data_IF_136832357072
#
_entry.id   IF_136832357072
#
_cell.length_a   1.000
_cell.length_b   1.000
_cell.length_c   1.000
_cell.angle_alpha   90.00
_cell.angle_beta   90.00
_cell.angle_gamma   90.00
#
_symmetry.space_group_name_H-M   'P 1'
#
loop_
_entity.id
_entity.type
_entity.pdbx_description
1 polymer ?
#
# COMPACT_ATOMS: atom_id res chain seq x y z
N UNK A 1 42.02 -27.63 73.78
CA UNK A 1 41.89 -27.57 72.68
C UNK A 1 40.65 -27.25 71.72
N UNK A 2 40.24 -26.13 71.33
CA UNK A 2 39.55 -25.48 70.49
C UNK A 2 39.37 -25.11 69.44
N UNK A 3 39.15 -25.43 68.16
CA UNK A 3 39.32 -25.25 66.94
C UNK A 3 38.22 -24.05 67.11
N UNK A 4 38.88 -22.35 66.28
CA UNK A 4 37.71 -21.52 65.85
C UNK A 4 37.34 -21.82 64.75
N UNK A 5 36.44 -21.81 64.36
CA UNK A 5 35.93 -22.34 63.01
C UNK A 5 34.41 -21.34 63.76
N UNK A 6 34.63 -19.85 62.94
CA UNK A 6 33.91 -18.56 62.68
C UNK A 6 33.65 -17.68 62.39
N UNK A 7 34.27 -17.44 61.40
CA UNK A 7 34.77 -15.89 60.69
C UNK A 7 34.31 -16.33 58.93
N UNK A 8 33.37 -16.64 58.57
CA UNK A 8 33.16 -17.20 57.22
C UNK A 8 31.70 -17.22 56.72
N UNK A 9 30.82 -17.11 57.28
CA UNK A 9 29.43 -16.68 56.97
C UNK A 9 28.90 -15.53 56.94
N UNK A 10 29.88 -14.78 57.60
CA UNK A 10 29.07 -13.08 57.53
C UNK A 10 29.57 -12.80 55.95
N UNK A 11 30.73 -12.58 55.77
CA UNK A 11 31.37 -12.52 54.39
C UNK A 11 30.69 -13.29 52.85
N UNK A 12 30.42 -14.72 53.30
CA UNK A 12 29.77 -15.40 52.24
C UNK A 12 28.80 -14.65 51.38
N UNK A 13 27.34 -14.49 53.03
CA UNK A 13 26.18 -14.13 52.92
C UNK A 13 26.42 -12.93 52.28
N UNK A 14 26.93 -12.02 51.78
CA UNK A 14 26.78 -10.20 51.52
C UNK A 14 27.96 -10.81 49.95
N UNK A 15 28.49 -11.92 50.11
CA UNK A 15 28.53 -11.81 48.23
C UNK A 15 27.71 -12.42 47.67
N UNK A 16 26.91 -13.85 48.71
CA UNK A 16 26.03 -14.34 47.88
C UNK A 16 24.72 -13.07 47.70
N UNK A 17 24.21 -12.40 48.03
CA UNK A 17 23.56 -10.98 48.11
C UNK A 17 23.91 -10.23 46.90
N UNK A 18 24.99 -10.28 46.43
CA UNK A 18 25.73 -9.02 45.48
C UNK A 18 25.25 -10.00 44.17
N UNK A 19 25.89 -11.54 44.28
CA UNK A 19 25.84 -12.39 43.22
C UNK A 19 23.96 -12.81 42.58
N UNK A 20 23.24 -12.48 43.60
CA UNK A 20 21.51 -12.81 43.34
C UNK A 20 21.46 -11.54 42.59
N UNK A 21 21.64 -10.55 43.19
CA UNK A 21 21.11 -8.93 42.67
C UNK A 21 21.73 -8.86 41.65
N UNK A 22 23.35 -8.88 41.50
CA UNK A 22 23.73 -8.82 39.31
C UNK A 22 22.77 -10.02 38.68
N UNK A 23 22.35 -10.96 39.01
CA UNK A 23 21.83 -11.93 38.13
C UNK A 23 20.19 -11.19 37.98
N UNK A 24 19.56 -11.11 38.74
CA UNK A 24 18.38 -10.53 38.74
C UNK A 24 18.27 -9.27 38.08
N UNK A 25 19.43 -8.07 37.69
CA UNK A 25 19.84 -7.52 37.50
C UNK A 25 19.66 -7.40 35.88
N UNK A 26 20.83 -8.44 35.80
CA UNK A 26 21.00 -8.98 34.10
C UNK A 26 19.82 -9.54 33.43
N UNK A 27 18.96 -10.08 33.95
CA UNK A 27 17.86 -10.50 33.47
C UNK A 27 16.37 -9.56 33.65
N UNK A 28 16.71 -8.86 34.45
CA UNK A 28 15.69 -7.57 33.72
C UNK A 28 16.30 -6.54 32.72
N UNK A 29 17.32 -6.37 32.57
CA UNK A 29 18.10 -5.47 31.46
C UNK A 29 17.59 -6.50 30.08
N UNK A 30 18.15 -7.84 30.43
CA UNK A 30 17.63 -8.88 29.19
C UNK A 30 16.27 -8.96 28.42
N UNK A 31 15.34 -8.86 29.95
CA UNK A 31 13.90 -8.92 29.58
C UNK A 31 13.46 -7.77 28.99
N UNK A 32 14.31 -6.44 29.06
CA UNK A 32 13.66 -5.11 28.58
C UNK A 32 14.24 -4.77 27.04
N UNK A 33 15.66 -5.48 26.68
CA UNK A 33 15.99 -5.43 25.31
C UNK A 33 15.68 -6.50 24.65
N UNK A 34 14.93 -7.45 24.82
CA UNK A 34 13.96 -8.71 24.30
C UNK A 34 13.08 -8.04 24.27
N UNK A 35 12.08 -6.94 25.13
CA UNK A 35 11.02 -6.26 24.90
C UNK A 35 11.04 -5.07 23.63
N UNK A 36 11.89 -4.41 23.66
CA UNK A 36 12.33 -3.21 22.93
C UNK A 36 12.66 -3.86 21.71
N UNK A 37 13.31 -5.07 21.53
CA UNK A 37 14.01 -5.69 20.14
C UNK A 37 12.82 -6.46 19.74
N UNK A 38 11.87 -6.71 19.88
CA UNK A 38 10.91 -7.08 20.07
C UNK A 38 9.56 -6.50 19.59
N UNK A 39 9.15 -5.19 19.72
CA UNK A 39 8.74 -4.39 20.06
C UNK A 39 9.10 -3.68 18.57
N UNK A 40 10.52 -3.30 18.75
CA UNK A 40 10.89 -2.66 17.26
C UNK A 40 11.06 -3.98 16.32
N UNK A 41 10.74 -5.21 15.88
CA UNK A 41 10.41 -5.68 14.95
C UNK A 41 8.68 -5.81 14.44
N UNK A 42 8.65 -5.07 15.40
CA UNK A 42 6.83 -5.00 14.95
C UNK A 42 6.46 -3.12 13.99
N UNK A 43 7.26 -2.50 14.73
CA UNK A 43 7.02 -0.70 14.59
C UNK A 43 7.37 -0.67 12.71
N UNK A 44 8.65 -1.25 12.75
CA UNK A 44 9.14 -1.23 11.31
C UNK A 44 9.01 -1.94 10.20
N UNK A 45 8.10 -3.06 10.75
CA UNK A 45 7.12 -3.67 9.54
C UNK A 45 6.12 -2.98 9.06
N UNK A 46 5.37 -2.43 10.03
CA UNK A 46 4.30 -1.23 9.25
C UNK A 46 4.92 -0.30 8.54
N UNK A 47 5.92 0.33 9.28
CA UNK A 47 6.25 1.56 7.92
C UNK A 47 6.94 1.26 7.22
N UNK A 48 7.34 0.25 6.87
CA UNK A 48 8.19 -0.29 5.59
C UNK A 48 7.04 -1.36 4.76
N UNK A 49 5.87 -2.11 5.65
CA UNK A 49 4.53 -1.66 4.59
C UNK A 49 3.61 -0.70 4.03
N UNK A 50 3.45 0.07 4.75
CA UNK A 50 2.90 0.99 4.77
C UNK A 50 3.26 1.81 3.44
N UNK A 51 4.77 1.88 3.17
CA UNK A 51 5.68 2.47 2.34
C UNK A 51 6.02 1.99 1.07
N UNK A 52 5.50 0.30 1.12
CA UNK A 52 5.33 -0.91 0.25
C UNK A 52 4.20 -0.28 -0.56
N UNK A 53 2.58 -0.56 0.33
CA UNK A 53 1.47 -0.55 -0.17
C UNK A 53 1.31 1.04 -0.37
N UNK A 54 2.01 1.93 -0.68
CA UNK A 54 1.43 3.51 -1.01
C UNK A 54 2.71 3.62 -2.06
N UNK A 55 3.88 2.72 -2.39
CA UNK A 55 4.71 2.45 -3.64
C UNK A 55 3.79 1.47 -4.72
N UNK A 56 2.71 0.51 -4.80
CA UNK A 56 2.00 -0.46 -5.22
C UNK A 56 1.00 0.36 -5.56
N UNK A 57 0.66 0.91 -4.86
CA UNK A 57 -0.79 1.85 -5.35
C UNK A 57 -0.61 2.96 -6.39
N UNK A 58 1.11 3.77 -6.40
CA UNK A 58 1.51 4.76 -7.09
C UNK A 58 1.47 4.11 -8.36
N UNK A 59 2.02 2.65 -8.56
CA UNK A 59 2.38 2.32 -9.91
C UNK A 59 1.15 1.32 -10.10
N UNK A 60 0.19 1.23 -9.43
CA UNK A 60 -1.33 1.15 -9.97
C UNK A 60 -1.89 1.71 -11.00
N UNK A 61 -2.32 3.38 -9.77
CA UNK A 61 -2.69 4.60 -10.17
C UNK A 61 -2.06 4.77 -11.54
N UNK A 62 -0.66 4.82 -11.61
CA UNK A 62 0.33 4.74 -12.86
C UNK A 62 -0.43 4.02 -13.91
N UNK A 63 -0.52 2.87 -14.29
CA UNK A 63 -0.99 1.47 -14.77
C UNK A 63 -2.26 2.05 -15.43
N UNK A 64 -3.31 2.16 -14.31
CA UNK A 64 -4.74 2.56 -15.00
C UNK A 64 -4.88 3.89 -15.81
N UNK A 65 -4.39 4.54 -15.47
CA UNK A 65 -3.97 6.33 -16.11
C UNK A 65 -3.59 5.91 -17.30
N UNK A 66 -2.47 5.14 -17.33
CA UNK A 66 -1.58 5.16 -18.79
C UNK A 66 -3.20 4.20 -19.76
N UNK A 67 -3.30 3.21 -19.42
CA UNK A 67 -4.32 1.85 -20.13
C UNK A 67 -5.19 2.78 -19.87
N UNK A 68 -6.08 3.72 -19.30
CA UNK A 68 -7.28 4.60 -19.85
C UNK A 68 -6.98 5.93 -20.63
N UNK A 69 -5.46 6.37 -20.21
CA UNK A 69 -5.20 7.27 -21.36
C UNK A 69 -5.47 6.55 -22.92
N UNK A 70 -4.96 5.28 -23.33
CA UNK A 70 -4.94 4.68 -24.47
C UNK A 70 -6.21 4.04 -25.19
N UNK A 71 -6.80 4.06 -23.84
CA UNK A 71 -8.68 3.87 -24.45
C UNK A 71 -8.90 4.84 -25.44
N UNK A 72 -9.18 5.84 -24.35
CA UNK A 72 -9.31 7.45 -24.50
C UNK A 72 -9.00 7.50 -26.07
N UNK A 73 -7.74 7.89 -26.44
CA UNK A 73 -6.84 8.33 -27.73
C UNK A 73 -7.29 7.65 -28.54
N UNK A 74 -7.51 5.66 -28.23
CA UNK A 74 -8.17 4.75 -29.48
C UNK A 74 -9.57 5.03 -29.88
N UNK A 75 -9.84 5.35 -28.79
CA UNK A 75 -11.75 5.68 -28.99
C UNK A 75 -11.71 7.19 -29.93
N UNK A 76 -10.56 8.34 -29.55
CA UNK A 76 -10.64 9.03 -30.11
C UNK A 76 -10.19 9.24 -31.77
N UNK A 77 -9.40 8.31 -31.82
CA UNK A 77 -9.22 8.12 -33.23
C UNK A 77 -9.90 7.18 -34.05
N UNK A 78 -10.69 6.45 -33.34
CA UNK A 78 -11.63 5.19 -34.55
C UNK A 78 -12.97 5.51 -34.21
N UNK A 79 -13.22 6.92 -33.59
CA UNK A 79 -15.09 6.78 -33.92
C UNK A 79 -15.47 7.86 -35.61
N UNK A 80 -16.58 7.09 -35.31
CA UNK A 80 -17.44 7.12 -36.60
C UNK A 80 -18.59 8.20 -36.53
N UNK A 81 -18.73 8.34 -35.46
CA UNK A 81 -19.89 9.42 -34.76
C UNK A 81 -19.82 9.54 -33.52
N UNK A 82 -19.69 10.83 -33.32
CA UNK A 82 -18.93 11.50 -31.90
C UNK A 82 -20.93 11.57 -30.92
N UNK A 83 -22.04 11.21 -31.49
CA UNK A 83 -22.94 11.26 -31.17
C UNK A 83 -22.80 9.77 -29.69
N UNK A 84 -22.37 9.21 -30.07
CA UNK A 84 -22.23 7.81 -28.81
C UNK A 84 -20.74 8.04 -28.97
N UNK A 85 -19.63 8.43 -28.69
CA UNK A 85 -18.73 8.52 -28.15
C UNK A 85 -18.56 8.72 -26.88
N UNK A 86 -19.04 9.15 -25.88
CA UNK A 86 -19.25 9.28 -24.77
C UNK A 86 -19.98 8.20 -24.14
N UNK A 87 -20.90 7.00 -24.48
CA UNK A 87 -21.81 6.01 -24.28
C UNK A 87 -20.18 4.68 -24.88
N UNK A 88 -19.77 4.94 -25.69
CA UNK A 88 -18.83 4.16 -26.24
C UNK A 88 -17.37 4.24 -25.26
N UNK A 89 -17.15 5.67 -24.90
CA UNK A 89 -16.01 5.30 -23.86
C UNK A 89 -15.87 5.37 -22.75
N UNK A 90 -17.50 5.39 -21.73
CA UNK A 90 -18.34 4.75 -21.00
C UNK A 90 -18.01 3.03 -20.47
N UNK A 91 -18.65 2.71 -21.53
CA UNK A 91 -18.91 1.07 -21.81
C UNK A 91 -17.56 0.33 -21.71
N UNK A 92 -16.56 1.02 -22.61
CA UNK A 92 -15.03 0.77 -22.75
C UNK A 92 -14.13 0.65 -21.13
N UNK A 93 -14.33 2.03 -20.07
CA UNK A 93 -13.96 2.05 -19.24
C UNK A 93 -14.62 1.13 -18.08
N UNK A 94 -16.07 0.59 -17.88
CA UNK A 94 -16.74 -0.48 -17.53
C UNK A 94 -15.63 -1.95 -17.80
N UNK A 95 -15.67 -2.17 -18.84
CA UNK A 95 -15.03 -3.38 -19.36
C UNK A 95 -13.39 -3.45 -18.72
N UNK A 96 -12.99 -2.46 -19.01
CA UNK A 96 -11.81 -2.48 -18.32
C UNK A 96 -11.71 -2.18 -17.06
N UNK A 97 -12.32 -1.53 -16.44
CA UNK A 97 -12.91 -1.64 -14.87
C UNK A 97 -12.75 -3.20 -14.36
N UNK A 98 -13.74 -4.13 -15.06
CA UNK A 98 -14.22 -5.44 -14.90
C UNK A 98 -12.74 -6.53 -15.10
N UNK A 99 -12.23 -6.19 -16.41
CA UNK A 99 -11.35 -6.95 -16.48
C UNK A 99 -9.63 -6.28 -15.55
N UNK A 100 -9.53 -5.49 -15.46
CA UNK A 100 -8.51 -4.80 -14.42
C UNK A 100 -9.06 -5.27 -13.17
N UNK A 101 -10.41 -5.48 -12.28
CA UNK A 101 -10.55 -6.19 -11.29
C UNK A 101 -10.28 -7.60 -11.31
N UNK A 102 -11.18 -8.33 -12.30
CA UNK A 102 -10.30 -9.81 -12.26
C UNK A 102 -8.73 -10.06 -12.26
N UNK A 103 -8.26 -9.46 -13.11
CA UNK A 103 -6.74 -9.28 -12.84
C UNK A 103 -5.86 -9.23 -11.78
N UNK A 104 -6.43 -8.05 -10.91
CA UNK A 104 -6.20 -7.97 -9.92
C UNK A 104 -6.40 -8.84 -8.89
N UNK A 105 -7.82 -9.00 -8.61
CA UNK A 105 -8.17 -9.76 -7.41
C UNK A 105 -7.70 -11.45 -7.62
N UNK A 106 -6.94 -12.11 -8.98
CA UNK A 106 -6.64 -13.48 -9.02
C UNK A 106 -4.69 -13.33 -8.87
N UNK A 107 -4.40 -12.19 -8.96
CA UNK A 107 -3.13 -11.77 -8.99
C UNK A 107 -2.56 -11.14 -7.86
N UNK A 108 -3.42 -10.42 -7.30
CA UNK A 108 -2.64 -9.15 -6.16
C UNK A 108 -3.32 -9.70 -4.76
N UNK A 109 -2.73 -9.66 -3.57
CA UNK A 109 -2.93 -9.54 -2.41
C UNK A 109 -3.96 -8.62 -2.02
N UNK A 110 -4.17 -7.50 -2.99
CA UNK A 110 -5.31 -6.39 -3.30
C UNK A 110 -6.01 -6.08 -4.45
N UNK A 111 -7.19 -5.50 -4.17
CA UNK A 111 -8.09 -5.41 -5.06
C UNK A 111 -8.14 -3.88 -5.34
N UNK A 112 -7.80 -3.66 -6.82
CA UNK A 112 -7.98 -2.58 -7.08
C UNK A 112 -9.62 -2.29 -7.98
N UNK A 113 -10.31 -1.34 -7.81
CA UNK A 113 -11.83 -1.30 -8.40
C UNK A 113 -11.92 0.29 -9.10
N UNK A 114 -11.63 0.52 -10.31
CA UNK A 114 -12.28 1.48 -10.65
C UNK A 114 -14.14 1.60 -10.76
N UNK A 115 -14.53 2.68 -10.13
CA UNK A 115 -16.13 3.34 -9.57
C UNK A 115 -16.34 3.67 -11.15
N UNK A 116 -17.13 2.91 -11.74
CA UNK A 116 -18.06 3.02 -13.01
C UNK A 116 -19.12 4.41 -13.20
N UNK A 117 -20.02 4.08 -11.67
CA UNK A 117 -20.96 5.48 -11.11
C UNK A 117 -19.81 6.77 -11.09
N UNK A 118 -18.95 6.71 -11.02
CA UNK A 118 -18.27 8.00 -10.23
C UNK A 118 -17.18 8.69 -11.93
N UNK A 119 -17.52 7.89 -13.02
CA UNK A 119 -16.93 8.41 -14.18
C UNK A 119 -18.08 9.45 -14.49
N UNK A 120 -16.95 10.82 -14.92
CA UNK A 120 -17.08 11.93 -15.96
C UNK A 120 -16.75 12.41 -16.38
N UNK A 121 -17.06 12.41 -18.00
CA UNK A 121 -16.62 12.64 -19.24
C UNK A 121 -16.30 13.81 -20.06
N UNK A 122 -15.21 14.72 -20.12
CA UNK A 122 -15.35 15.95 -20.52
C UNK A 122 -14.76 15.45 -22.00
N UNK A 123 -15.94 16.48 -22.82
CA UNK A 123 -16.01 16.41 -24.19
C UNK A 123 -15.89 18.04 -24.65
N UNK A 124 -14.84 18.02 -25.86
CA UNK A 124 -14.40 19.35 -26.76
C UNK A 124 -15.70 18.88 -27.69
N UNK A 125 -17.03 19.99 -28.20
CA UNK A 125 -17.52 20.08 -28.96
C UNK A 125 -16.69 20.65 -30.62
N UNK A 126 -15.78 21.65 -30.03
CA UNK A 126 -14.81 22.07 -31.28
C UNK A 126 -13.95 20.85 -32.00
N UNK A 127 -13.11 20.34 -31.33
CA UNK A 127 -12.52 19.26 -31.70
C UNK A 127 -13.41 17.65 -31.83
N UNK A 128 -14.58 17.83 -31.35
CA UNK A 128 -15.51 16.61 -31.65
C UNK A 128 -14.85 15.16 -30.66
N UNK A 129 -14.18 15.41 -29.81
CA UNK A 129 -12.99 14.55 -29.06
C UNK A 129 -13.32 14.42 -27.89
N UNK A 130 -12.89 13.48 -27.19
CA UNK A 130 -13.29 13.23 -25.49
C UNK A 130 -11.50 14.08 -25.02
N UNK A 131 -11.77 14.81 -23.88
CA UNK A 131 -10.41 15.91 -23.37
C UNK A 131 -9.71 15.35 -22.41
N UNK A 132 -10.94 14.62 -21.62
CA UNK A 132 -10.75 14.14 -19.92
C UNK A 132 -11.56 12.92 -19.79
N UNK A 133 -11.44 11.74 -18.78
CA UNK A 133 -11.91 11.22 -18.02
C UNK A 133 -11.83 11.54 -16.74
N UNK A 134 -13.02 11.56 -15.83
CA UNK A 134 -12.90 11.24 -14.27
C UNK A 134 -13.05 10.03 -13.84
N UNK A 135 -12.18 9.60 -13.13
CA UNK A 135 -12.97 8.26 -12.64
C UNK A 135 -12.18 8.04 -10.83
N UNK A 136 -12.95 7.37 -10.23
CA UNK A 136 -12.29 7.15 -9.06
C UNK A 136 -11.65 5.86 -8.96
N UNK A 137 -10.52 5.87 -8.15
CA UNK A 137 -9.87 4.37 -8.41
C UNK A 137 -9.84 3.98 -6.68
N UNK A 138 -10.07 3.04 -6.23
CA UNK A 138 -10.23 2.25 -4.45
C UNK A 138 -9.67 1.37 -4.67
N UNK A 139 -8.13 1.51 -4.69
CA UNK A 139 -7.28 0.45 -3.86
C UNK A 139 -7.74 -0.33 -2.57
N UNK A 140 -8.30 -1.64 -1.86
CA UNK A 140 -8.44 -1.92 -1.11
C UNK A 140 -7.63 -3.51 -1.11
N UNK A 141 -6.79 -3.61 0.12
CA UNK A 141 -6.00 -4.62 0.75
C UNK A 141 -6.66 -5.01 2.10
N UNK A 142 -5.94 -5.72 2.48
CA UNK A 142 -6.38 -6.38 3.98
C UNK A 142 -5.93 -5.36 5.12
N UNK A 143 -5.26 -4.26 4.81
CA UNK A 143 -4.88 -3.79 5.74
C UNK A 143 -4.88 -2.15 5.54
N UNK A 144 -5.22 -1.67 4.94
CA UNK A 144 -5.51 -0.65 3.53
C UNK A 144 -6.49 -0.59 2.94
N UNK A 145 -7.26 0.52 2.84
CA UNK A 145 -8.17 1.20 2.01
C UNK A 145 -7.84 2.51 1.38
N UNK A 146 -7.65 3.00 0.12
CA UNK A 146 -7.31 4.34 -0.22
C UNK A 146 -8.41 4.25 -1.57
N UNK A 147 -9.01 5.91 -1.89
CA UNK A 147 -9.44 5.47 -2.73
C UNK A 147 -8.96 7.48 -3.08
N UNK A 148 -8.97 7.71 -4.99
CA UNK A 148 -8.41 8.46 -5.03
C UNK A 148 -9.93 9.05 -6.71
N UNK A 149 -9.50 9.87 -7.04
CA UNK A 149 -10.19 10.82 -8.14
C UNK A 149 -8.93 10.76 -8.61
N UNK A 150 -9.05 10.40 -10.18
CA UNK A 150 -7.86 10.62 -11.35
C UNK A 150 -8.74 11.82 -12.66
N UNK A 151 -7.73 12.48 -13.43
CA UNK A 151 -8.27 12.72 -13.98
C UNK A 151 -7.33 12.47 -15.46
N UNK A 152 -7.74 11.35 -16.59
CA UNK A 152 -7.35 11.27 -17.12
C UNK A 152 -7.30 11.49 -18.53
N UNK A 153 -5.73 11.70 -18.94
CA UNK A 153 -5.86 12.68 -20.33
C UNK A 153 -5.38 11.66 -21.26
N UNK A 154 -6.46 12.04 -23.03
CA UNK A 154 -5.69 11.30 -23.73
C UNK A 154 -3.99 10.95 -23.88
N UNK A 155 -3.20 12.23 -23.67
CA UNK A 155 -2.30 12.54 -23.90
C UNK A 155 -1.19 11.49 -22.58
N UNK A 156 -2.01 11.01 -21.75
CA UNK A 156 -1.54 10.35 -21.00
C UNK A 156 -0.88 8.98 -21.00
N UNK A 157 -1.31 8.20 -22.58
CA UNK A 157 -0.82 7.27 -23.37
C UNK A 157 0.24 7.31 -23.83
N UNK A 158 1.63 6.68 -23.36
CA UNK A 158 2.47 6.96 -23.80
C UNK A 158 3.03 6.64 -25.58
N UNK A 159 3.42 7.35 -25.72
CA UNK A 159 3.21 7.57 -27.45
C UNK A 159 4.47 5.99 -27.27
N UNK A 160 3.81 5.30 -28.58
CA UNK A 160 4.30 4.32 -29.20
C UNK A 160 5.46 4.09 -29.89
N UNK A 161 7.06 4.35 -29.71
CA UNK A 161 8.25 4.38 -29.94
C UNK A 161 8.54 3.45 -31.47
#
# INVERSE_FOLDING_TARGET
MVTNSRDSDTVQDRGQLILIGAITLAFIVLGVVVVFNGVLFTETLSSSATSQTASDAATTDAEVQQGLGCLIEDANSNHNDTSNLGTAVNDSVEDFADLYRDSTANSKPAVTVVDPDSVSIEYDAASENVTAVNATITHTSNDVSYSKTLTIEPDDCPESD
#
